data_IF_815810821042
#
_entry.id   IF_815810821042
#
_cell.length_a   1.000
_cell.length_b   1.000
_cell.length_c   1.000
_cell.angle_alpha   90.00
_cell.angle_beta   90.00
_cell.angle_gamma   90.00
#
_symmetry.space_group_name_H-M   'P 1'
#
loop_
_entity.id
_entity.type
_entity.pdbx_description
1 polymer ?
#
# COMPACT_ATOMS: atom_id res chain seq x y z
N UNK A 1 6.98 -5.82 -10.73
CA UNK A 1 7.58 -4.57 -10.27
C UNK A 1 8.61 -4.40 -9.71
N UNK A 2 9.12 -3.34 -10.24
CA UNK A 2 10.49 -2.71 -9.42
C UNK A 2 10.49 -1.36 -8.29
N UNK A 3 11.28 -1.30 -7.71
CA UNK A 3 11.27 -0.73 -6.69
C UNK A 3 10.40 1.14 -7.18
N UNK A 4 11.59 0.95 -8.61
CA UNK A 4 11.19 2.87 -9.31
C UNK A 4 9.63 2.88 -9.63
N UNK A 5 8.91 1.37 -10.32
CA UNK A 5 7.51 1.32 -11.02
C UNK A 5 6.95 1.61 -10.10
N UNK A 6 6.94 1.13 -8.35
CA UNK A 6 6.46 1.37 -7.44
C UNK A 6 6.37 2.56 -6.88
N UNK A 7 7.35 3.40 -7.01
CA UNK A 7 7.73 4.93 -6.49
C UNK A 7 7.06 5.71 -7.89
N UNK A 8 7.36 5.23 -8.52
CA UNK A 8 6.82 6.52 -9.77
C UNK A 8 5.45 5.95 -9.73
N UNK A 9 4.45 4.94 -9.52
CA UNK A 9 3.02 4.74 -9.30
C UNK A 9 2.30 5.64 -8.44
N UNK A 10 3.31 5.31 -6.83
CA UNK A 10 2.72 5.96 -5.65
C UNK A 10 2.88 7.59 -6.06
N UNK A 11 3.84 7.97 -6.68
CA UNK A 11 4.31 9.62 -6.44
C UNK A 11 2.88 10.54 -7.82
N UNK A 12 2.58 9.28 -8.90
CA UNK A 12 1.82 9.61 -9.66
C UNK A 12 -0.06 10.30 -9.12
N UNK A 13 -0.26 9.71 -7.43
CA UNK A 13 -1.17 9.91 -7.05
C UNK A 13 -1.82 11.25 -6.17
N UNK A 14 -2.17 11.96 -6.56
CA UNK A 14 -2.85 13.52 -6.19
C UNK A 14 -2.54 13.74 -4.61
N UNK A 15 -1.41 14.50 -4.41
CA UNK A 15 -1.15 14.85 -2.87
C UNK A 15 -0.45 14.00 -1.88
N UNK A 16 -0.01 12.88 -2.57
CA UNK A 16 0.76 12.33 -1.92
C UNK A 16 2.23 12.49 -1.48
N UNK A 17 3.30 11.95 -0.46
CA UNK A 17 4.15 12.72 0.31
C UNK A 17 5.36 11.08 0.30
N UNK A 18 6.51 11.01 0.28
CA UNK A 18 7.04 9.76 0.28
C UNK A 18 8.30 10.13 1.25
N UNK A 19 8.31 8.86 2.16
CA UNK A 19 9.59 9.38 3.17
C UNK A 19 10.04 7.59 3.14
N UNK A 20 11.42 7.57 3.61
CA UNK A 20 12.39 6.59 3.54
C UNK A 20 12.47 6.22 4.93
N UNK A 21 11.66 5.06 5.45
CA UNK A 21 11.72 5.13 7.03
C UNK A 21 11.79 3.44 7.33
N UNK A 22 11.90 3.66 8.93
CA UNK A 22 11.85 1.76 9.28
C UNK A 22 12.51 0.70 8.86
N UNK A 23 14.25 1.25 8.66
CA UNK A 23 14.80 0.58 7.81
C UNK A 23 15.21 0.18 6.16
N UNK A 24 14.65 1.40 5.83
CA UNK A 24 14.80 1.20 4.13
C UNK A 24 13.41 1.36 3.32
N UNK A 25 12.25 1.49 4.27
CA UNK A 25 11.28 1.45 3.64
C UNK A 25 10.52 1.85 2.70
N UNK A 26 10.14 2.57 1.84
CA UNK A 26 9.53 3.19 1.12
C UNK A 26 8.17 3.55 1.29
N UNK A 27 7.68 4.59 1.83
CA UNK A 27 6.44 4.74 2.66
C UNK A 27 5.89 6.45 1.78
N UNK A 28 4.35 6.09 1.65
CA UNK A 28 3.83 6.18 0.77
C UNK A 28 2.87 6.64 1.68
N UNK A 29 2.60 8.09 2.09
CA UNK A 29 1.42 8.81 2.48
C UNK A 29 0.44 9.89 1.67
N UNK A 30 -0.80 9.61 2.12
CA UNK A 30 -1.59 11.38 1.67
C UNK A 30 -2.45 11.71 2.99
N UNK A 31 -2.10 13.31 2.76
CA UNK A 31 -2.37 13.83 4.11
C UNK A 31 -1.90 13.43 5.61
N UNK A 32 -0.89 12.72 5.88
CA UNK A 32 -0.07 12.62 6.58
C UNK A 32 -0.01 11.29 6.92
N UNK A 33 -1.07 10.01 6.41
CA UNK A 33 -1.74 8.66 6.67
C UNK A 33 -0.91 7.99 5.58
N UNK A 34 -0.61 6.95 6.21
CA UNK A 34 0.07 6.06 5.13
C UNK A 34 -1.18 4.65 4.56
N UNK A 35 -0.55 4.78 3.59
CA UNK A 35 -1.37 4.32 1.81
C UNK A 35 -0.62 3.00 1.47
N UNK A 36 0.72 2.78 1.28
CA UNK A 36 1.65 2.17 1.22
C UNK A 36 2.66 2.13 1.71
N UNK A 37 3.41 0.80 1.88
CA UNK A 37 5.01 0.82 1.84
C UNK A 37 5.62 -0.19 0.87
N UNK A 38 6.64 0.01 0.58
CA UNK A 38 7.23 -0.72 -0.53
C UNK A 38 8.64 -1.50 -0.03
N UNK A 39 9.35 -2.54 0.63
CA UNK A 39 10.19 -2.60 1.11
C UNK A 39 10.57 -3.92 2.00
N UNK A 40 11.67 -4.40 2.54
CA UNK A 40 11.74 -5.69 3.24
C UNK A 40 11.98 -6.61 2.11
N UNK A 41 13.00 -6.81 1.56
CA UNK A 41 12.87 -8.59 1.01
C UNK A 41 14.42 -9.25 1.49
N UNK A 42 14.33 -10.66 1.61
CA UNK A 42 16.01 -11.13 2.21
C UNK A 42 16.20 -11.71 0.62
N UNK A 43 15.54 -11.22 -0.80
CA UNK A 43 16.31 -12.04 -1.83
C UNK A 43 15.63 -10.37 -3.30
N UNK A 44 15.38 -11.13 -4.25
CA UNK A 44 15.26 -10.71 -5.31
C UNK A 44 13.84 -9.71 -5.57
N UNK A 45 13.00 -9.70 -5.28
CA UNK A 45 11.67 -8.83 -5.31
C UNK A 45 11.60 -7.77 -4.55
N UNK A 46 10.66 -6.95 -4.76
CA UNK A 46 9.79 -6.04 -3.74
C UNK A 46 8.65 -6.28 -2.90
N UNK A 47 8.69 -5.91 -1.63
CA UNK A 47 7.45 -6.76 -1.01
C UNK A 47 6.88 -5.63 -0.75
N UNK A 48 5.64 -5.25 -1.10
CA UNK A 48 4.41 -4.12 -1.05
C UNK A 48 3.26 -4.30 0.21
N UNK A 49 3.29 -3.68 0.87
CA UNK A 49 2.18 -3.66 2.27
C UNK A 49 1.25 -2.41 1.59
N UNK A 50 -0.02 -2.96 1.32
CA UNK A 50 -1.40 -1.64 1.15
C UNK A 50 -2.29 -2.27 1.92
N UNK A 51 -3.34 -1.02 1.71
CA UNK A 51 -4.76 -1.43 2.56
C UNK A 51 -5.78 -1.73 1.85
N UNK A 52 -6.30 -2.88 2.59
CA UNK A 52 -8.11 -3.08 1.85
C UNK A 52 -9.09 -2.89 2.57
N UNK A 53 -9.97 -3.56 1.46
CA UNK A 53 -10.92 -3.29 2.46
C UNK A 53 -11.56 -4.61 3.08
N UNK A 54 -12.67 -4.62 3.72
CA UNK A 54 -12.62 -6.36 4.47
C UNK A 54 -12.19 -7.17 3.77
N UNK A 55 -13.42 -7.17 2.77
CA UNK A 55 -13.93 -8.12 1.71
C UNK A 55 -12.71 -8.82 1.22
N UNK A 56 -11.58 -7.51 0.23
CA UNK A 56 -10.63 -8.17 0.03
C UNK A 56 -9.58 -8.58 0.66
N UNK A 57 -9.57 -8.27 1.74
CA UNK A 57 -8.37 -9.02 3.06
C UNK A 57 -8.83 -9.94 3.20
N UNK A 58 -10.25 -10.66 3.35
CA UNK A 58 -10.56 -12.28 3.41
C UNK A 58 -10.19 -12.84 2.15
N UNK A 59 -10.51 -12.25 0.84
CA UNK A 59 -9.68 -12.96 0.07
C UNK A 59 -8.16 -13.50 -0.29
N UNK A 60 -7.69 -12.00 -0.11
CA UNK A 60 -6.31 -11.87 -0.23
C UNK A 60 -5.36 -12.38 0.35
N UNK A 61 -5.39 -12.36 2.07
CA UNK A 61 -4.83 -13.50 2.98
C UNK A 61 -4.90 -15.27 2.67
N UNK A 62 -5.58 -15.69 1.67
CA UNK A 62 -5.43 -17.21 1.32
C UNK A 62 -4.54 -17.39 -0.10
N UNK A 63 -4.17 -16.19 -0.75
CA UNK A 63 -3.55 -16.06 -1.81
C UNK A 63 -2.60 -16.43 -1.70
N UNK A 64 -1.75 -17.14 -2.88
CA UNK A 64 0.22 -17.40 -3.04
C UNK A 64 0.53 -16.37 -3.64
N UNK A 65 1.87 -15.91 -2.56
CA UNK A 65 2.62 -14.70 -2.79
C UNK A 65 1.94 -13.66 -1.89
N UNK A 66 0.82 -13.71 -1.45
CA UNK A 66 0.18 -12.82 -0.57
C UNK A 66 -0.15 -13.16 1.32
N UNK A 67 0.41 -12.31 2.11
CA UNK A 67 0.28 -12.20 3.15
C UNK A 67 -0.76 -11.30 4.18
N UNK A 68 -1.16 -11.81 5.49
CA UNK A 68 -1.37 -10.64 6.37
C UNK A 68 0.02 -9.29 6.25
N UNK A 69 0.28 -7.91 6.47
CA UNK A 69 0.98 -7.75 6.88
C UNK A 69 1.35 -7.71 8.46
N UNK A 70 2.43 -7.63 8.32
CA UNK A 70 3.07 -8.08 10.00
C UNK A 70 3.18 -6.10 10.51
N UNK A 71 2.32 -7.04 12.24
CA UNK A 71 2.33 -5.70 12.86
C UNK A 71 0.88 -4.76 12.67
N UNK A 72 0.66 -4.68 11.59
CA UNK A 72 -0.45 -4.32 10.67
C UNK A 72 -1.84 -4.77 10.88
N UNK A 73 -1.81 -5.84 10.49
CA UNK A 73 -3.15 -7.05 10.66
C UNK A 73 -2.74 -7.54 12.39
N UNK A 74 -2.14 -7.86 12.58
CA UNK A 74 -2.41 -8.31 14.52
C UNK A 74 -2.65 -6.70 15.04
N UNK A 75 -2.73 -6.09 14.24
CA UNK A 75 -3.53 -4.63 15.10
C UNK A 75 -4.79 -4.70 15.07
N UNK A 76 -5.55 -5.46 13.95
CA UNK A 76 -6.91 -5.61 13.55
C UNK A 76 -7.00 -4.50 12.09
N UNK A 77 -6.06 -4.08 11.68
CA UNK A 77 -6.34 -3.35 10.41
C UNK A 77 -6.30 -4.16 9.37
N UNK A 78 -7.13 -4.42 8.03
CA UNK A 78 -6.48 -4.56 6.89
C UNK A 78 -6.06 -4.30 6.19
N UNK A 79 -4.54 -5.03 6.35
CA UNK A 79 -3.76 -5.03 5.16
C UNK A 79 -2.72 -6.12 4.55
N UNK A 80 -2.45 -6.26 3.39
CA UNK A 80 -1.44 -7.08 2.95
C UNK A 80 -0.71 -6.97 2.69
N UNK A 81 -0.07 -7.45 2.41
CA UNK A 81 1.65 -7.51 2.06
C UNK A 81 1.58 -8.79 0.81
N UNK A 82 1.92 -8.36 -0.27
CA UNK A 82 2.47 -8.70 -1.88
C UNK A 82 4.01 -9.04 -1.41
N UNK A 83 4.45 -10.01 -1.50
CA UNK A 83 5.58 -10.83 -1.51
C UNK A 83 5.94 -11.73 -2.97
N UNK A 84 5.09 -12.24 -3.28
CA UNK A 84 5.50 -12.49 -5.12
C UNK A 84 4.22 -11.95 -6.05
N UNK A 85 4.80 -12.31 -7.20
CA UNK A 85 3.31 -11.72 -8.23
C UNK A 85 2.64 -12.93 -9.09
N UNK A 86 2.43 -14.23 -8.13
CA UNK A 86 2.14 -15.31 -8.20
C UNK A 86 0.41 -15.33 -8.42
N UNK A 87 -0.07 -14.84 -7.45
CA UNK A 87 -1.73 -14.19 -7.80
C UNK A 87 -1.81 -12.77 -7.95
N UNK A 88 -0.52 -12.04 -8.16
CA UNK A 88 -1.33 -10.39 -8.05
C UNK A 88 -0.04 -10.04 -8.79
N UNK A 89 -0.12 -9.86 -9.81
CA UNK A 89 0.87 -8.93 -10.83
C UNK A 89 0.70 -7.87 -10.74
N UNK A 90 1.60 -7.31 -11.41
CA UNK A 90 2.27 -5.77 -11.41
C UNK A 90 0.69 -4.55 -11.38
N UNK A 91 0.30 -4.80 -12.47
CA UNK A 91 -1.25 -4.23 -12.59
C UNK A 91 -2.38 -4.09 -11.69
N UNK A 92 -2.97 -5.59 -11.29
CA UNK A 92 -3.62 -5.78 -10.48
C UNK A 92 -2.99 -4.91 -9.24
N UNK A 93 -1.75 -5.38 -8.87
CA UNK A 93 -1.30 -4.61 -7.49
C UNK A 93 -1.08 -2.77 -8.00
N UNK A 94 -1.38 -2.33 -9.05
CA UNK A 94 -1.47 -0.61 -8.91
C UNK A 94 -2.94 -0.74 -8.68
N UNK A 95 -3.73 -1.41 -9.13
CA UNK A 95 -5.49 -1.33 -8.35
C UNK A 95 -5.48 -1.22 -7.49
N UNK A 96 -4.89 -2.34 -5.99
CA UNK A 96 -5.08 -2.51 -5.16
C UNK A 96 -4.51 -1.28 -4.41
N UNK A 97 -3.28 -0.71 -4.91
CA UNK A 97 -2.75 0.51 -4.56
C UNK A 97 -3.29 2.07 -4.83
N UNK A 98 -4.01 2.17 -5.75
CA UNK A 98 -5.10 2.90 -5.72
C UNK A 98 -6.24 2.80 -4.88
N UNK A 99 -6.96 2.10 -4.45
CA UNK A 99 -8.08 1.16 -3.45
C UNK A 99 -7.55 1.87 -2.42
N UNK A 100 -6.10 1.47 -1.85
CA UNK A 100 -5.48 1.65 -0.80
C UNK A 100 -5.84 3.05 -0.68
N UNK A 101 -5.23 4.02 -1.57
CA UNK A 101 -4.97 5.06 -1.43
C UNK A 101 -6.39 6.14 -1.21
N UNK A 102 -7.29 5.55 -1.89
CA UNK A 102 -8.67 5.91 -2.09
C UNK A 102 -9.27 5.85 -0.45
N UNK A 103 -9.29 4.53 0.11
CA UNK A 103 -9.18 4.33 1.43
C UNK A 103 -8.68 5.32 2.57
N UNK A 104 -7.53 5.78 2.40
CA UNK A 104 -6.94 6.16 3.51
C UNK A 104 -7.64 7.46 3.50
N UNK A 105 -8.03 8.27 1.82
CA UNK A 105 -7.94 9.96 1.36
C UNK A 105 -9.50 10.06 2.49
N UNK A 106 -10.52 8.79 2.39
CA UNK A 106 -12.10 8.37 2.97
C UNK A 106 -11.96 8.88 4.71
N UNK A 107 -10.43 8.24 5.12
CA UNK A 107 -10.06 8.93 6.77
C UNK A 107 -9.73 9.61 6.80
N UNK A 108 -9.30 10.84 6.08
CA UNK A 108 -9.09 12.30 6.13
C UNK A 108 -10.60 12.99 6.72
N UNK A 109 -10.54 14.05 7.45
CA UNK A 109 -11.39 14.92 8.17
C UNK A 109 -11.77 15.60 6.08
N UNK A 110 -12.91 15.76 6.32
CA UNK A 110 -13.46 17.16 4.71
C UNK A 110 -12.45 18.27 4.99
N UNK A 111 -12.22 19.14 5.75
CA UNK A 111 -11.58 20.27 5.71
C UNK A 111 -10.19 20.39 5.16
N UNK A 112 -9.21 19.11 5.66
CA UNK A 112 -8.17 18.37 4.98
C UNK A 112 -8.37 17.67 3.95
N UNK A 113 -9.03 16.81 3.02
CA UNK A 113 -9.19 16.29 1.84
C UNK A 113 -10.05 18.37 0.44
N UNK A 114 -10.38 18.80 1.49
CA UNK A 114 -10.74 20.47 0.50
C UNK A 114 -9.34 21.16 0.48
N UNK A 115 -8.18 21.19 1.41
CA UNK A 115 -7.12 21.68 1.23
C UNK A 115 -6.03 20.73 0.47
N UNK A 116 -6.18 20.02 0.37
CA UNK A 116 -5.45 18.99 -0.44
C UNK A 116 -5.95 18.70 -2.01
N UNK A 117 -7.41 19.21 -2.40
CA UNK A 117 -7.92 19.12 -3.55
C UNK A 117 -8.38 17.65 -3.91
N UNK A 118 -8.60 17.39 -2.44
CA UNK A 118 -9.14 15.83 -3.20
C UNK A 118 -10.43 15.62 -2.41
#
# INVERSE_FOLDING_TARGET
>A
MTLDDYNGFCASLPSTTHVVQWGGAHVWKVGGKVFAIGGWNDGDGLFVTFKCSEMAYDILKEQPGLRPAPYLASRGMKWIQRQTGESMDADALKDYLRESYRLIVQKLPKAARKELGL
#
